data_IF_674238219978
#
_entry.id   IF_674238219978
#
_cell.length_a   1.000
_cell.length_b   1.000
_cell.length_c   1.000
_cell.angle_alpha   90.00
_cell.angle_beta   90.00
_cell.angle_gamma   90.00
#
_symmetry.space_group_name_H-M   'P 1'
#
loop_
_entity.id
_entity.type
_entity.pdbx_description
1 polymer ?
#
# COMPACT_ATOMS: atom_id res chain seq x y z
N UNK A 1 2.02 -21.56 20.38
CA UNK A 1 1.47 -22.45 19.40
C UNK A 1 1.37 -21.83 18.33
N UNK A 2 0.93 -21.34 17.15
CA UNK A 2 0.21 -20.95 15.89
C UNK A 2 0.42 -21.69 14.49
N UNK A 3 0.71 -22.72 14.45
CA UNK A 3 1.06 -23.36 13.47
C UNK A 3 0.57 -23.86 12.12
N UNK A 4 -0.45 -24.00 12.57
CA UNK A 4 -1.61 -24.65 11.49
C UNK A 4 -2.66 -23.93 10.55
N UNK A 5 -2.80 -23.10 11.46
CA UNK A 5 -4.05 -22.54 10.19
C UNK A 5 -3.61 -21.71 9.39
N UNK A 6 -2.36 -21.52 9.29
CA UNK A 6 -1.53 -20.02 8.25
C UNK A 6 -1.93 -20.86 7.09
N UNK A 7 -1.29 -22.14 6.69
CA UNK A 7 -0.94 -22.62 5.79
C UNK A 7 -2.41 -22.56 4.26
N UNK A 8 -3.37 -22.16 4.92
CA UNK A 8 -4.67 -22.37 3.71
C UNK A 8 -5.67 -21.24 3.68
N UNK A 9 -4.80 -20.27 2.87
CA UNK A 9 -5.22 -18.28 2.56
C UNK A 9 -6.20 -18.90 1.12
N UNK A 10 -5.67 -19.77 0.32
CA UNK A 10 -6.14 -19.97 -1.01
C UNK A 10 -7.21 -21.49 -0.51
N UNK A 11 -7.49 -21.96 0.17
CA UNK A 11 -9.15 -22.97 0.54
C UNK A 11 -10.50 -22.25 0.18
N UNK A 12 -10.60 -21.35 0.64
CA UNK A 12 -11.70 -20.36 0.73
C UNK A 12 -11.93 -20.09 -0.37
N UNK A 13 -13.52 -20.46 -1.00
CA UNK A 13 -14.05 -19.93 -2.36
C UNK A 13 -13.83 -18.90 -2.69
N UNK A 14 -12.77 -18.22 -2.80
CA UNK A 14 -12.26 -16.65 -3.74
C UNK A 14 -13.92 -16.26 -4.49
N UNK A 15 -14.78 -16.01 -4.57
CA UNK A 15 -15.42 -15.90 -5.50
C UNK A 15 -14.82 -16.31 -6.93
N UNK A 16 -15.48 -16.68 -7.90
CA UNK A 16 -15.42 -17.20 -9.10
C UNK A 16 -14.89 -16.24 -10.04
N UNK A 17 -15.53 -14.84 -9.88
CA UNK A 17 -15.41 -13.90 -10.31
C UNK A 17 -13.62 -13.11 -10.13
N UNK A 18 -13.64 -13.34 -8.59
CA UNK A 18 -12.45 -12.59 -8.21
C UNK A 18 -11.45 -13.62 -8.57
N UNK A 19 -11.35 -14.80 -8.79
CA UNK A 19 -10.65 -15.66 -9.23
C UNK A 19 -9.91 -15.58 -10.34
N UNK A 20 -10.79 -15.35 -11.12
CA UNK A 20 -11.06 -15.06 -12.35
C UNK A 20 -9.70 -13.77 -13.25
N UNK A 21 -9.99 -12.87 -12.18
CA UNK A 21 -9.53 -11.29 -12.36
C UNK A 21 -8.21 -11.67 -11.70
N UNK A 22 -8.16 -12.58 -10.50
CA UNK A 22 -7.14 -12.69 -10.19
C UNK A 22 -6.35 -13.34 -11.47
N UNK A 23 -6.35 -14.27 -11.67
CA UNK A 23 -5.53 -15.41 -12.27
C UNK A 23 -5.27 -14.51 -13.84
N UNK A 24 -6.08 -13.38 -14.88
CA UNK A 24 -5.66 -12.71 -15.47
C UNK A 24 -5.25 -12.12 -15.16
N UNK A 25 -4.88 -11.03 -13.98
CA UNK A 25 -3.66 -10.20 -13.85
C UNK A 25 -2.76 -11.02 -13.34
N UNK A 26 -2.15 -11.66 -12.77
CA UNK A 26 -0.95 -12.79 -12.85
C UNK A 26 -0.80 -13.32 -14.35
N UNK A 27 -1.14 -13.64 -15.25
CA UNK A 27 -1.44 -14.19 -16.45
C UNK A 27 -0.13 -12.55 -17.12
N UNK A 28 -0.91 -11.62 -17.42
CA UNK A 28 -0.18 -10.41 -17.46
C UNK A 28 1.24 -10.06 -16.75
N UNK A 29 0.82 -10.22 -15.65
CA UNK A 29 2.39 -9.74 -15.00
C UNK A 29 3.51 -10.70 -15.18
N UNK A 30 2.54 -12.02 -15.38
CA UNK A 30 3.85 -13.01 -15.59
C UNK A 30 4.50 -13.00 -17.17
N UNK A 31 3.26 -12.26 -17.85
CA UNK A 31 3.88 -12.42 -19.49
C UNK A 31 4.13 -10.84 -19.76
N UNK A 32 5.68 -11.10 -20.58
CA UNK A 32 6.58 -10.18 -20.73
C UNK A 32 6.95 -9.10 -19.75
N UNK A 33 7.37 -9.96 -18.59
CA UNK A 33 7.46 -8.86 -17.22
C UNK A 33 8.98 -7.86 -17.41
N UNK A 34 9.82 -8.19 -18.10
CA UNK A 34 10.61 -7.49 -18.66
C UNK A 34 10.38 -6.32 -19.27
N UNK A 35 9.47 -6.07 -20.17
CA UNK A 35 8.74 -5.25 -20.89
C UNK A 35 7.60 -4.25 -19.89
N UNK A 36 6.77 -5.31 -19.10
CA UNK A 36 6.63 -4.45 -18.00
C UNK A 36 7.33 -3.19 -17.00
N UNK A 37 8.51 -4.14 -16.24
CA UNK A 37 9.45 -3.73 -15.89
C UNK A 37 9.70 -1.99 -16.90
N UNK A 38 9.83 -2.15 -17.56
CA UNK A 38 10.73 -1.29 -18.79
C UNK A 38 9.81 -0.15 -18.87
N UNK A 39 8.66 -0.31 -19.23
CA UNK A 39 7.68 0.62 -19.37
C UNK A 39 7.18 1.24 -17.96
N UNK A 40 7.08 0.74 -16.71
CA UNK A 40 7.14 0.94 -15.31
C UNK A 40 7.87 1.73 -15.01
N UNK A 41 9.14 2.09 -15.32
CA UNK A 41 10.48 2.82 -15.36
C UNK A 41 10.24 4.22 -15.79
N UNK A 42 9.58 4.43 -17.18
CA UNK A 42 9.29 5.13 -18.04
C UNK A 42 7.62 6.08 -17.26
N UNK A 43 7.09 5.36 -16.11
CA UNK A 43 5.90 5.89 -15.67
C UNK A 43 6.42 6.46 -14.41
N UNK A 44 6.72 7.48 -14.74
CA UNK A 44 7.17 8.71 -13.46
C UNK A 44 6.24 9.62 -13.50
N UNK A 45 6.05 10.61 -12.76
CA UNK A 45 5.58 11.77 -12.91
C UNK A 45 5.91 12.86 -12.48
N UNK A 46 5.64 14.05 -12.30
CA UNK A 46 6.20 15.16 -12.02
C UNK A 46 5.47 15.46 -10.10
N UNK A 47 6.51 15.76 -9.61
CA UNK A 47 6.31 15.86 -7.71
C UNK A 47 7.11 17.57 -7.88
N UNK A 48 6.20 18.31 -6.91
CA UNK A 48 6.36 19.44 -6.79
C UNK A 48 6.68 18.90 -5.20
N UNK A 49 8.18 20.34 -4.64
CA UNK A 49 8.33 20.06 -3.32
C UNK A 49 9.66 20.13 -2.75
N UNK A 50 10.23 20.19 -1.99
CA UNK A 50 11.20 19.62 -1.24
C UNK A 50 11.64 18.46 -1.85
N UNK A 51 13.09 18.38 -2.35
CA UNK A 51 13.58 16.87 -2.12
C UNK A 51 13.44 15.73 -1.05
N UNK A 52 13.01 14.60 -0.99
CA UNK A 52 13.56 14.05 0.13
C UNK A 52 14.59 13.77 0.73
N UNK A 53 14.95 14.26 1.88
CA UNK A 53 16.37 14.14 2.89
C UNK A 53 17.01 12.76 2.96
N UNK A 54 17.79 12.85 3.21
CA UNK A 54 18.91 11.81 3.01
C UNK A 54 18.78 10.71 4.44
N UNK A 55 17.46 10.74 5.09
CA UNK A 55 17.29 10.34 6.35
C UNK A 55 17.55 8.72 5.71
N UNK A 56 17.80 7.84 6.53
CA UNK A 56 18.01 6.59 6.51
C UNK A 56 16.76 5.54 6.46
N UNK A 57 15.62 6.52 7.00
CA UNK A 57 14.29 5.78 7.96
C UNK A 57 13.32 6.89 7.10
N UNK A 58 12.26 6.93 6.17
CA UNK A 58 11.47 7.71 5.50
C UNK A 58 10.23 6.58 5.46
N UNK A 59 9.31 7.63 6.20
CA UNK A 59 7.61 7.47 5.97
C UNK A 59 7.15 8.16 4.77
N UNK A 60 6.24 7.36 4.08
CA UNK A 60 6.07 7.89 3.25
C UNK A 60 4.72 7.81 3.09
N UNK A 61 3.10 8.79 3.22
CA UNK A 61 1.77 8.69 3.51
C UNK A 61 1.64 9.63 2.62
N UNK A 62 0.40 8.59 1.46
CA UNK A 62 -0.26 9.30 0.48
C UNK A 62 -1.38 9.00 0.87
N UNK A 63 -2.12 10.99 0.65
CA UNK A 63 -3.52 11.59 0.77
C UNK A 63 -3.63 12.57 0.15
N UNK A 64 -4.07 11.89 -1.27
CA UNK A 64 -4.89 13.06 -2.43
C UNK A 64 -6.30 12.97 -1.94
N UNK A 65 -7.11 13.83 -1.98
CA UNK A 65 -8.66 14.25 -1.29
C UNK A 65 -9.17 14.04 -2.97
N UNK A 66 -10.14 13.24 -3.20
CA UNK A 66 -11.07 12.46 -3.99
C UNK A 66 -12.32 13.21 -3.77
N UNK A 67 -13.29 13.43 -5.40
CA UNK A 67 -14.75 13.84 -4.84
C UNK A 67 -15.39 12.73 -4.91
N UNK A 68 -16.13 12.67 -3.46
CA UNK A 68 -16.79 11.44 -2.83
C UNK A 68 -18.13 11.12 -3.92
N UNK A 69 -18.27 12.00 -4.52
CA UNK A 69 -19.47 11.58 -5.02
C UNK A 69 -19.90 10.69 -6.36
N UNK A 70 -18.66 9.88 -6.27
CA UNK A 70 -18.78 8.94 -7.32
C UNK A 70 -18.14 7.44 -6.50
N UNK A 71 -18.87 7.06 -5.25
CA UNK A 71 -18.32 5.88 -5.02
C UNK A 71 -19.64 5.17 -4.46
N UNK A 72 -20.62 5.41 -4.87
CA UNK A 72 -21.72 4.44 -5.10
C UNK A 72 -21.42 3.47 -5.65
N UNK A 73 -21.02 2.99 -6.84
CA UNK A 73 -20.74 1.52 -7.98
C UNK A 73 -19.84 0.77 -7.39
N UNK A 74 -19.17 0.54 -6.07
CA UNK A 74 -18.50 -0.57 -6.00
C UNK A 74 -19.53 -1.92 -5.54
N UNK A 75 -20.57 -1.84 -5.89
CA UNK A 75 -21.71 -3.01 -5.64
C UNK A 75 -21.48 -4.05 -5.48
N UNK A 76 -20.72 -4.79 -6.78
CA UNK A 76 -20.38 -5.92 -6.76
C UNK A 76 -19.57 -6.92 -6.41
N UNK A 77 -18.79 -6.46 -5.35
CA UNK A 77 -18.21 -7.02 -4.54
C UNK A 77 -18.25 -6.81 -2.48
N UNK A 78 -19.23 -6.98 -2.28
CA UNK A 78 -19.35 -6.91 -0.79
C UNK A 78 -18.77 -6.03 -0.07
N UNK A 79 -18.13 -4.75 -0.18
CA UNK A 79 -17.30 -3.75 0.36
C UNK A 79 -18.33 -2.80 1.03
N UNK A 80 -18.70 -3.08 1.97
CA UNK A 80 -19.69 -1.67 2.69
C UNK A 80 -19.07 -0.37 1.95
N UNK A 81 -20.06 0.76 1.37
CA UNK A 81 -20.47 1.66 0.88
C UNK A 81 -19.75 2.50 2.03
N UNK A 82 -18.34 3.00 1.72
CA UNK A 82 -17.98 3.89 2.90
C UNK A 82 -18.38 5.33 2.29
N UNK A 83 -19.08 6.00 3.27
CA UNK A 83 -18.75 7.53 3.11
C UNK A 83 -17.63 8.32 3.68
N UNK A 84 -17.05 8.45 2.84
CA UNK A 84 -16.19 8.83 2.23
C UNK A 84 -16.26 10.70 3.16
N UNK A 85 -17.14 11.14 3.09
CA UNK A 85 -17.42 12.65 3.75
C UNK A 85 -17.56 12.40 5.10
N UNK A 86 -17.72 11.64 5.83
CA UNK A 86 -17.81 11.32 6.99
C UNK A 86 -16.90 11.24 8.12
N UNK A 87 -15.17 10.73 6.58
CA UNK A 87 -14.38 10.13 7.41
C UNK A 87 -13.53 11.72 7.46
N UNK A 88 -12.73 11.75 9.18
CA UNK A 88 -11.96 12.97 9.11
C UNK A 88 -10.67 13.00 9.07
N UNK A 89 -10.08 12.88 7.52
CA UNK A 89 -8.84 12.02 6.60
C UNK A 89 -7.90 13.15 7.54
N UNK A 90 -8.05 14.43 7.57
CA UNK A 90 -7.02 15.35 8.39
C UNK A 90 -6.50 14.64 9.56
N UNK A 91 -7.46 14.54 10.59
CA UNK A 91 -7.31 13.98 11.94
C UNK A 91 -6.91 12.07 11.52
N UNK A 92 -7.25 11.63 10.79
CA UNK A 92 -6.55 10.57 11.07
C UNK A 92 -4.94 10.78 9.85
N UNK A 93 -4.10 11.38 9.48
CA UNK A 93 -3.41 11.64 8.66
C UNK A 93 -2.98 12.64 9.95
N UNK A 94 -2.69 13.74 10.57
CA UNK A 94 -2.49 13.99 11.28
C UNK A 94 -1.80 13.15 13.23
N UNK A 95 -2.66 12.03 13.46
CA UNK A 95 -2.41 11.21 13.71
C UNK A 95 -1.42 10.37 13.87
N UNK A 96 -1.53 9.73 12.46
CA UNK A 96 -0.98 8.79 11.60
C UNK A 96 0.94 9.59 11.93
N UNK A 97 1.08 10.89 11.57
CA UNK A 97 2.58 11.77 11.93
C UNK A 97 2.73 11.67 13.17
N UNK A 98 2.02 12.42 14.00
CA UNK A 98 2.17 11.87 15.55
C UNK A 98 2.68 10.85 16.08
N UNK A 99 1.82 9.63 15.63
CA UNK A 99 2.80 8.19 16.20
C UNK A 99 4.05 7.67 15.31
N UNK A 100 3.86 7.98 14.20
CA UNK A 100 5.81 8.24 13.66
C UNK A 100 6.53 9.19 14.43
N UNK A 101 6.15 10.18 14.95
CA UNK A 101 7.15 10.95 15.63
C UNK A 101 7.27 10.66 16.59
N UNK A 102 6.76 10.19 17.55
CA UNK A 102 6.81 9.01 19.12
C UNK A 102 7.61 7.69 18.34
N UNK A 103 7.25 7.08 17.53
CA UNK A 103 7.52 6.00 17.30
C UNK A 103 9.26 5.44 17.18
N UNK A 104 9.04 6.42 16.19
CA UNK A 104 10.45 7.10 15.35
C UNK A 104 11.12 8.23 15.08
N UNK A 105 10.98 8.69 16.40
CA UNK A 105 11.68 10.40 16.10
C UNK A 105 12.54 10.93 14.64
N UNK A 106 13.77 9.92 15.02
CA UNK A 106 14.64 9.81 13.44
C UNK A 106 14.32 10.10 12.43
N UNK A 107 12.92 9.51 11.84
CA UNK A 107 12.56 9.04 10.49
C UNK A 107 12.23 10.50 9.82
N UNK A 108 12.23 10.41 8.60
CA UNK A 108 11.72 12.03 8.10
C UNK A 108 10.23 11.23 7.70
N UNK A 109 9.14 12.17 7.85
CA UNK A 109 7.77 12.23 6.75
C UNK A 109 7.61 12.62 6.23
N UNK A 110 7.12 12.21 5.02
CA UNK A 110 7.10 12.60 3.49
C UNK A 110 5.13 11.97 3.70
N UNK A 111 4.45 13.27 3.21
CA UNK A 111 2.68 13.26 3.04
C UNK A 111 2.98 13.75 1.47
N UNK A 112 2.42 12.87 0.93
CA UNK A 112 2.03 13.14 -0.74
C UNK A 112 0.81 13.66 -0.58
N UNK A 113 0.24 14.99 -1.20
CA UNK A 113 -1.20 15.42 -1.12
C UNK A 113 -1.13 16.26 -1.69
N UNK A 114 -2.36 17.45 -1.76
CA UNK A 114 -2.10 18.73 -2.28
C UNK A 114 -1.64 20.19 -1.97
N UNK A 115 -1.70 20.81 -2.09
CA UNK A 115 -0.77 21.89 -1.66
C UNK A 115 -2.17 22.76 -0.23
N UNK A 116 -3.18 22.43 0.03
CA UNK A 116 -4.30 22.48 0.60
C UNK A 116 -4.40 21.84 1.85
N UNK A 117 -4.61 20.57 1.43
CA UNK A 117 -4.42 19.99 2.90
C UNK A 117 -3.05 19.68 3.19
N UNK A 118 -1.56 19.72 2.29
CA UNK A 118 -0.67 19.99 2.76
C UNK A 118 -0.26 21.07 3.91
N UNK A 119 -1.02 22.16 3.78
CA UNK A 119 -0.71 23.74 4.07
C UNK A 119 -1.49 23.24 5.63
N UNK A 120 -2.20 22.37 5.53
CA UNK A 120 -3.21 21.87 7.24
C UNK A 120 -2.13 21.00 8.75
N UNK A 121 -0.82 21.22 7.31
CA UNK A 121 0.47 20.08 8.15
C UNK A 121 1.55 20.56 8.74
N UNK A 122 1.47 21.99 8.31
CA UNK A 122 2.53 22.57 8.53
C UNK A 122 2.84 22.80 10.21
N UNK A 123 2.33 22.38 11.18
CA UNK A 123 2.44 22.34 12.10
C UNK A 123 3.27 20.99 12.65
N UNK A 124 2.72 20.12 12.31
CA UNK A 124 3.14 18.94 12.22
C UNK A 124 4.84 18.50 11.92
N UNK A 125 5.36 19.62 10.62
CA UNK A 125 6.50 19.77 9.94
C UNK A 125 7.21 18.54 9.02
N UNK A 126 5.57 17.84 8.26
CA UNK A 126 6.50 16.46 7.44
C UNK A 126 7.25 17.86 6.10
N UNK A 127 7.64 16.80 5.37
CA UNK A 127 8.34 16.65 3.85
C UNK A 127 6.65 17.03 3.22
N UNK A 128 6.62 18.15 2.18
CA UNK A 128 5.04 17.50 1.49
C UNK A 128 5.59 18.19 0.04
N UNK A 129 5.11 16.72 -0.57
CA UNK A 129 5.17 16.60 -1.89
C UNK A 129 3.72 16.85 -2.15
N UNK A 130 3.92 17.47 -3.64
CA UNK A 130 2.56 17.37 -3.99
C UNK A 130 2.77 16.82 -5.58
N UNK A 131 2.35 15.55 -5.72
CA UNK A 131 2.21 14.67 -7.28
C UNK A 131 1.44 15.72 -8.45
N UNK A 132 1.49 15.69 -9.38
CA UNK A 132 0.55 15.97 -10.19
C UNK A 132 -0.35 14.54 -10.67
N UNK A 133 -1.38 14.82 -10.15
CA UNK A 133 -2.37 13.94 -10.16
C UNK A 133 -3.84 13.95 -11.19
N UNK A 134 -4.98 13.04 -11.49
CA UNK A 134 -5.73 13.55 -12.07
C UNK A 134 -6.51 12.72 -10.45
N UNK A 135 -8.01 13.49 -10.13
CA UNK A 135 -8.75 12.74 -8.50
C UNK A 135 -9.58 11.74 -8.78
N UNK A 136 -9.82 11.90 -10.13
CA UNK A 136 -10.46 10.43 -10.47
C UNK A 136 -9.87 9.32 -10.54
N UNK A 137 -8.85 9.04 -10.40
CA UNK A 137 -8.11 7.78 -10.15
C UNK A 137 -7.02 7.72 -9.46
N UNK A 138 -7.26 7.54 -8.22
CA UNK A 138 -6.48 7.96 -6.90
C UNK A 138 -5.65 6.96 -6.78
N UNK A 139 -5.93 5.84 -6.65
CA UNK A 139 -5.08 4.34 -6.18
C UNK A 139 -3.68 4.35 -7.45
N UNK A 140 -4.39 4.40 -8.70
CA UNK A 140 -3.42 4.67 -10.31
C UNK A 140 -2.26 5.48 -9.89
N UNK A 141 -2.71 6.89 -9.21
CA UNK A 141 -1.76 8.07 -9.04
C UNK A 141 -1.00 7.75 -7.94
N UNK A 142 -1.53 6.82 -6.58
CA UNK A 142 -1.00 6.42 -5.55
C UNK A 142 0.74 5.75 -6.20
N UNK A 143 -0.13 4.57 -6.80
CA UNK A 143 1.13 3.46 -7.27
C UNK A 143 2.46 4.72 -8.35
N UNK A 144 2.01 5.12 -8.51
CA UNK A 144 2.93 5.98 -10.10
C UNK A 144 3.46 7.04 -9.03
N UNK A 145 3.40 7.53 -7.98
CA UNK A 145 3.56 8.44 -6.98
C UNK A 145 4.93 7.50 -6.23
N UNK A 146 4.52 6.28 -5.59
CA UNK A 146 5.32 5.40 -5.04
C UNK A 146 6.25 5.09 -6.14
N UNK A 147 5.84 4.41 -7.04
CA UNK A 147 7.08 4.20 -8.50
C UNK A 147 8.32 5.51 -8.41
N UNK A 148 7.52 6.54 -8.73
CA UNK A 148 8.53 7.72 -8.87
C UNK A 148 9.08 8.10 -7.37
N UNK A 149 8.95 7.89 -6.12
CA UNK A 149 9.70 8.22 -5.01
C UNK A 149 10.86 7.42 -5.07
N UNK A 150 10.92 6.03 -5.56
CA UNK A 150 11.78 4.67 -5.60
C UNK A 150 12.60 4.77 -6.18
N UNK A 151 12.03 5.28 -7.63
CA UNK A 151 13.09 5.59 -8.32
C UNK A 151 14.33 6.66 -8.82
N UNK A 152 13.61 8.45 -7.89
CA UNK A 152 14.40 8.92 -7.43
C UNK A 152 15.01 9.37 -5.88
N UNK A 153 14.73 8.23 -5.46
CA UNK A 153 15.75 8.08 -4.17
C UNK A 153 17.14 7.72 -4.11
N UNK A 154 17.74 8.81 -3.50
CA UNK A 154 19.81 8.98 -3.49
C UNK A 154 19.50 8.42 -2.01
N UNK A 155 19.19 8.08 -1.80
CA UNK A 155 19.83 7.18 -0.24
C UNK A 155 19.38 6.04 0.09
N UNK A 156 20.70 5.21 0.10
CA UNK A 156 20.32 4.21 0.95
C UNK A 156 19.62 3.88 1.99
N UNK A 157 18.38 3.61 2.46
CA UNK A 157 17.88 3.03 3.33
C UNK A 157 16.60 2.52 3.33
N UNK A 158 15.62 2.54 4.36
CA UNK A 158 14.27 2.02 4.58
C UNK A 158 13.14 3.18 3.94
N UNK A 159 12.05 2.49 3.05
CA UNK A 159 10.73 3.27 2.93
C UNK A 159 9.76 2.72 3.34
N UNK A 160 9.04 3.37 3.72
CA UNK A 160 7.69 2.49 4.33
C UNK A 160 6.89 3.30 3.61
N UNK A 161 6.12 2.87 3.05
CA UNK A 161 4.64 3.35 2.25
C UNK A 161 3.37 2.68 3.01
N UNK A 162 2.57 4.10 3.82
CA UNK A 162 1.19 3.59 4.46
C UNK A 162 0.02 4.08 3.76
N UNK A 163 -0.69 3.50 4.19
CA UNK A 163 -2.35 4.63 3.99
C UNK A 163 -2.33 5.54 5.14
N UNK A 164 -3.23 6.53 5.02
CA UNK A 164 -3.04 8.06 5.51
C UNK A 164 -3.92 7.66 7.17
N UNK A 165 -4.30 6.45 6.85
CA UNK A 165 -4.92 5.47 8.07
C UNK A 165 -4.30 4.51 9.17
N UNK A 166 -2.96 4.30 8.74
CA UNK A 166 -2.01 3.62 9.37
C UNK A 166 -1.13 3.51 10.22
N UNK A 167 -1.65 3.55 11.33
CA UNK A 167 -0.96 4.09 13.05
C UNK A 167 0.29 3.23 13.01
N UNK A 168 1.35 4.04 13.48
CA UNK A 168 2.35 3.38 13.76
C UNK A 168 2.26 2.81 15.29
N UNK A 169 2.55 1.51 15.91
CA UNK A 169 2.88 1.49 17.13
C UNK A 169 4.17 1.01 17.81
N UNK A 170 4.94 0.69 16.80
CA UNK A 170 6.12 0.13 17.43
C UNK A 170 7.04 0.84 15.53
N UNK A 171 8.74 1.03 15.79
CA UNK A 171 9.34 1.16 14.64
C UNK A 171 9.45 0.16 13.99
N UNK A 172 8.72 0.10 12.53
CA UNK A 172 9.25 -1.21 11.74
C UNK A 172 10.83 -1.22 10.28
N UNK A 173 11.05 0.26 10.90
CA UNK A 173 12.39 0.42 10.22
C UNK A 173 13.54 -0.96 10.52
N UNK A 174 13.71 -1.31 11.05
CA UNK A 174 14.49 -2.25 11.53
C UNK A 174 14.10 -3.80 11.15
N UNK A 175 13.21 -3.99 10.33
CA UNK A 175 12.56 -5.50 10.13
C UNK A 175 13.00 -5.83 8.55
N UNK A 176 12.83 -4.96 7.46
CA UNK A 176 13.93 -5.20 6.41
C UNK A 176 15.26 -5.92 6.88
N UNK A 177 16.08 -5.77 7.38
CA UNK A 177 17.58 -5.78 8.02
C UNK A 177 17.20 -7.42 8.90
N UNK A 178 16.19 -7.36 9.83
CA UNK A 178 16.15 -7.91 10.88
C UNK A 178 15.53 -9.56 10.03
N UNK A 179 14.53 -9.50 9.25
CA UNK A 179 13.89 -10.89 8.35
C UNK A 179 14.60 -10.80 7.08
N UNK A 180 15.41 -9.98 6.66
CA UNK A 180 16.35 -10.29 5.53
C UNK A 180 15.19 -10.27 4.23
N UNK A 181 15.10 -9.02 3.65
CA UNK A 181 13.95 -8.65 2.62
C UNK A 181 14.79 -7.53 2.11
N UNK A 182 14.42 -7.48 0.66
CA UNK A 182 14.06 -6.05 0.28
C UNK A 182 13.35 -5.31 -0.72
N UNK A 183 12.04 -6.00 -0.12
CA UNK A 183 10.61 -5.55 -0.43
C UNK A 183 9.70 -6.25 0.71
N UNK A 184 9.14 -5.92 1.56
CA UNK A 184 8.01 -6.72 2.74
C UNK A 184 6.52 -6.18 1.89
N UNK A 185 5.47 -7.01 1.51
CA UNK A 185 4.44 -6.28 1.63
C UNK A 185 3.19 -7.12 2.54
N UNK A 186 1.85 -6.81 3.11
CA UNK A 186 1.67 -6.87 3.85
C UNK A 186 0.33 -7.74 3.40
N UNK A 187 0.07 -9.52 3.76
CA UNK A 187 -0.96 -10.34 3.45
C UNK A 187 -1.86 -10.41 4.49
N UNK A 188 -3.84 -10.36 4.45
CA UNK A 188 -4.43 -10.72 5.07
C UNK A 188 -5.04 -11.87 4.80
N UNK A 189 -5.94 -12.72 5.46
CA UNK A 189 -6.67 -13.44 5.09
C UNK A 189 -8.02 -13.44 5.93
N UNK A 190 -8.99 -12.90 4.04
CA UNK A 190 -10.30 -13.27 4.24
C UNK A 190 -10.40 -13.46 2.51
N UNK A 191 -11.53 -14.52 2.91
CA UNK A 191 -12.52 -15.25 1.77
C UNK A 191 -12.50 -14.12 0.60
N UNK A 192 -12.71 -13.12 0.98
CA UNK A 192 -13.48 -12.08 -0.61
C UNK A 192 -12.71 -11.38 -0.76
N UNK A 193 -11.33 -10.79 -0.47
CA UNK A 193 -10.39 -9.80 -0.22
C UNK A 193 -9.15 -10.63 -1.09
N UNK A 194 -8.63 -9.68 -1.87
CA UNK A 194 -7.32 -9.67 -2.34
C UNK A 194 -6.47 -9.79 -1.22
N UNK A 195 -5.44 -11.08 -1.54
CA UNK A 195 -4.71 -11.62 0.08
C UNK A 195 -3.50 -9.96 0.23
N UNK A 196 -2.90 -9.63 -1.07
CA UNK A 196 -1.99 -8.30 -0.59
C UNK A 196 -3.10 -7.21 -0.12
N UNK A 197 -2.46 -7.04 1.00
CA UNK A 197 -2.83 -5.74 1.28
C UNK A 197 -2.07 -4.51 0.91
N UNK A 198 -2.61 -3.24 0.36
CA UNK A 198 -1.20 -2.53 -0.23
C UNK A 198 -1.14 -0.95 0.91
N UNK A 199 -2.03 -1.32 1.98
CA UNK A 199 -1.90 -0.20 3.38
C UNK A 199 -0.29 -0.31 3.79
N UNK A 200 0.42 -1.24 3.79
CA UNK A 200 1.63 -1.13 4.47
C UNK A 200 2.91 -1.92 3.46
N UNK A 201 3.55 -1.11 2.69
CA UNK A 201 4.64 -1.62 1.91
C UNK A 201 5.72 -0.98 2.49
N UNK A 202 7.02 -2.05 2.76
CA UNK A 202 8.36 -2.02 3.62
C UNK A 202 9.69 -2.23 2.12
N UNK A 203 10.48 -1.19 2.26
CA UNK A 203 11.74 -1.29 1.27
C UNK A 203 13.04 -0.84 1.54
N UNK A 204 13.61 -1.57 0.94
CA UNK A 204 14.93 -1.06 0.95
C UNK A 204 15.62 0.11 -0.50
N UNK A 205 15.04 1.39 -0.25
CA UNK A 205 14.82 1.94 -1.45
C UNK A 205 16.11 2.13 -2.35
N UNK A 206 17.20 1.53 -2.56
CA UNK A 206 17.92 1.59 -3.62
C UNK A 206 18.35 0.22 -4.08
N UNK A 207 17.89 -0.80 -3.43
CA UNK A 207 18.10 -2.54 -3.94
C UNK A 207 17.43 -1.99 -5.18
N UNK A 208 18.68 -2.95 -6.09
CA UNK A 208 17.35 -3.09 -7.59
C UNK A 208 16.20 -3.58 -7.88
N UNK A 209 16.44 -4.52 -7.04
CA UNK A 209 15.05 -5.59 -6.79
C UNK A 209 13.93 -4.59 -5.87
N UNK A 210 14.40 -3.72 -5.26
CA UNK A 210 12.89 -2.83 -4.89
C UNK A 210 12.57 -1.71 -5.96
N UNK A 211 13.57 -1.55 -6.90
CA UNK A 211 13.42 -0.67 -7.83
C UNK A 211 12.55 -1.08 -9.21
N UNK A 212 12.99 -2.67 -9.23
CA UNK A 212 12.36 -3.67 -10.29
C UNK A 212 10.65 -3.91 -10.13
N UNK A 213 11.06 -4.15 -8.57
CA UNK A 213 9.85 -4.59 -7.83
C UNK A 213 8.10 -3.13 -8.33
N UNK A 214 8.61 -1.98 -8.07
CA UNK A 214 7.97 -1.10 -8.26
C UNK A 214 7.68 -0.89 -9.58
N UNK A 215 8.50 -0.80 -10.26
CA UNK A 215 8.34 -0.44 -12.16
C UNK A 215 7.62 -1.41 -12.08
N UNK A 216 7.74 -3.12 -11.94
CA UNK A 216 7.02 -4.28 -12.15
C UNK A 216 5.40 -3.83 -12.06
N UNK A 217 5.44 -3.62 -11.04
CA UNK A 217 4.09 -2.72 -10.06
C UNK A 217 3.43 -2.33 -10.90
N UNK A 218 4.13 -0.92 -11.19
CA UNK A 218 3.38 0.19 -11.84
C UNK A 218 2.91 -0.05 -13.57
N UNK A 219 3.84 -0.82 -14.19
CA UNK A 219 3.66 -1.37 -15.60
C UNK A 219 3.07 -2.49 -15.60
N UNK A 220 2.43 -3.16 -14.55
CA UNK A 220 1.42 -3.98 -14.71
C UNK A 220 0.24 -3.43 -14.24
N UNK A 221 -0.01 -2.65 -13.51
CA UNK A 221 -1.01 -1.52 -13.19
C UNK A 221 -1.51 -0.85 -14.25
N UNK A 222 -0.27 -0.34 -15.42
CA UNK A 222 -1.01 0.46 -16.48
C UNK A 222 -1.46 -0.78 -17.73
N UNK A 223 -0.62 -1.94 -17.56
CA UNK A 223 -0.93 -2.57 -18.62
C UNK A 223 -2.70 -3.39 -18.05
N UNK A 224 -3.09 -3.48 -16.94
CA UNK A 224 -4.36 -4.27 -16.67
C UNK A 224 -5.76 -3.14 -16.76
N UNK A 225 -5.32 -1.70 -16.37
CA UNK A 225 -6.34 -0.81 -16.75
C UNK A 225 -6.78 -0.38 -18.20
N UNK A 226 -6.05 -1.02 -19.36
CA UNK A 226 -6.39 -0.84 -20.61
C UNK A 226 -6.89 -2.38 -21.14
N UNK A 227 -6.63 -4.02 -19.98
CA UNK A 227 -7.39 -4.43 -20.50
C UNK A 227 -8.64 -5.42 -20.56
N UNK A 228 -9.42 -5.93 -21.72
CA UNK A 228 -11.02 -5.27 -21.71
C UNK A 228 -11.43 -6.55 -21.21
N UNK A 229 -10.98 -7.72 -20.63
CA UNK A 229 -11.42 -8.56 -19.64
C UNK A 229 -11.75 -8.23 -18.74
N UNK A 230 -10.64 -7.52 -17.65
CA UNK A 230 -10.66 -6.96 -16.33
C UNK A 230 -11.66 -6.26 -16.35
N UNK A 231 -11.78 -5.48 -17.57
CA UNK A 231 -12.71 -3.86 -17.82
C UNK A 231 -14.22 -4.54 -17.80
N UNK A 232 -14.15 -5.74 -18.66
CA UNK A 232 -15.63 -6.03 -19.08
C UNK A 232 -16.18 -6.55 -17.47
N UNK A 233 -15.40 -7.19 -16.33
CA UNK A 233 -15.65 -7.77 -15.36
C UNK A 233 -15.89 -7.00 -14.45
N UNK A 234 -14.88 -5.75 -14.03
CA UNK A 234 -14.90 -4.93 -13.13
C UNK A 234 -15.40 -3.69 -13.16
N UNK A 235 -15.62 -3.07 -14.38
CA UNK A 235 -16.14 -1.82 -14.69
C UNK A 235 -14.77 -0.93 -14.00
N UNK A 236 -14.85 0.65 -14.66
CA UNK A 236 -13.98 1.73 -14.01
C UNK A 236 -13.52 1.29 -13.00
N UNK A 237 -14.56 0.91 -12.25
CA UNK A 237 -14.48 1.16 -10.88
C UNK A 237 -13.49 0.38 -9.62
N UNK A 238 -13.04 -0.84 -10.17
CA UNK A 238 -12.13 -1.64 -9.47
C UNK A 238 -10.71 -0.81 -9.89
N UNK A 239 -10.70 -0.68 -11.54
CA UNK A 239 -9.62 0.18 -11.22
C UNK A 239 -8.88 0.92 -10.60
N UNK A 240 -10.00 2.39 -10.44
CA UNK A 240 -10.50 3.58 -10.02
C UNK A 240 -9.84 2.98 -8.11
N UNK A 241 -10.23 2.43 -7.69
CA UNK A 241 -9.97 2.02 -6.03
C UNK A 241 -8.94 0.95 -5.35
N UNK A 242 -9.20 -0.31 -6.50
CA UNK A 242 -8.17 -1.60 -6.34
C UNK A 242 -7.56 -2.04 -6.92
N UNK A 243 -7.09 -1.02 -8.23
CA UNK A 243 -6.64 -1.86 -9.82
C UNK A 243 -4.84 -1.54 -8.60
N UNK A 244 -4.77 -1.16 -8.03
CA UNK A 244 -3.24 -0.89 -7.20
C UNK A 244 -3.05 -2.46 -6.42
N UNK A 245 -3.94 -2.29 -5.38
CA UNK A 245 -4.21 -3.46 -4.77
C UNK A 245 -4.10 -4.84 -5.54
N UNK A 246 -4.88 -4.91 -6.65
CA UNK A 246 -4.93 -5.85 -7.87
C UNK A 246 -3.39 -5.99 -8.52
N UNK A 247 -2.91 -5.31 -8.92
CA UNK A 247 -1.09 -5.00 -9.66
C UNK A 247 -0.38 -5.30 -8.84
N UNK A 248 -0.65 -4.81 -7.24
CA UNK A 248 0.40 -5.63 -6.10
C UNK A 248 -0.23 -7.38 -6.09
N UNK A 249 -1.38 -7.80 -5.95
CA UNK A 249 -1.23 -9.47 -5.82
C UNK A 249 -0.81 -10.10 -7.18
N UNK A 250 -0.79 -9.17 -8.68
CA UNK A 250 -0.72 -10.04 -9.70
C UNK A 250 1.10 -10.27 -9.94
N UNK A 251 2.01 -8.73 -9.30
CA UNK A 251 3.52 -9.33 -9.44
C UNK A 251 3.95 -9.80 -8.14
N UNK A 252 3.43 -10.06 -7.14
CA UNK A 252 3.59 -10.80 -6.28
C UNK A 252 3.47 -12.45 -6.28
N UNK A 253 4.20 -13.53 -5.91
CA UNK A 253 4.12 -14.87 -6.35
C UNK A 253 3.15 -15.60 -5.89
N UNK A 254 2.42 -16.57 -6.01
CA UNK A 254 1.22 -17.13 -5.81
C UNK A 254 1.04 -17.82 -4.59
N UNK A 255 0.25 -19.22 -4.63
CA UNK A 255 -0.09 -19.52 -3.08
C UNK A 255 1.43 -20.00 -2.37
N UNK A 256 2.33 -19.86 -2.95
CA UNK A 256 4.04 -19.96 -2.36
C UNK A 256 4.33 -19.04 -1.21
N UNK A 257 3.42 -18.13 -1.69
CA UNK A 257 3.41 -16.42 -0.88
C UNK A 257 3.62 -16.44 0.43
N UNK A 258 3.33 -17.56 1.26
CA UNK A 258 3.48 -18.01 2.10
C UNK A 258 4.41 -18.56 3.65
N UNK A 259 5.40 -19.07 2.20
CA UNK A 259 6.74 -19.95 2.63
C UNK A 259 7.61 -18.67 1.95
N UNK A 260 8.31 -18.30 2.88
CA UNK A 260 9.26 -17.20 2.84
C UNK A 260 10.38 -17.69 2.73
N UNK A 261 10.73 -18.72 2.38
CA UNK A 261 12.05 -19.66 2.19
C UNK A 261 12.02 -19.64 0.73
N UNK A 262 10.93 -19.19 -0.35
CA UNK A 262 11.12 -19.85 -1.60
C UNK A 262 10.84 -18.27 -2.95
N UNK A 263 11.12 -17.47 -2.42
CA UNK A 263 11.80 -15.78 -2.71
C UNK A 263 12.90 -16.41 -2.46
N UNK A 264 14.06 -15.72 -3.50
CA UNK A 264 15.31 -15.61 -2.95
C UNK A 264 15.78 -14.50 -1.98
N UNK A 265 14.98 -14.20 -1.14
CA UNK A 265 15.04 -13.19 0.10
C UNK A 265 14.74 -12.04 -0.22
N UNK A 266 14.55 -11.36 -1.23
CA UNK A 266 14.45 -10.29 -1.38
C UNK A 266 12.75 -9.57 -1.55
N UNK A 267 11.94 -10.77 -1.90
CA UNK A 267 10.36 -10.05 -1.86
C UNK A 267 9.37 -10.96 -0.58
N UNK A 268 9.55 -10.17 0.57
CA UNK A 268 8.43 -11.20 1.94
C UNK A 268 7.34 -10.88 2.18
N UNK A 269 6.16 -11.65 2.52
CA UNK A 269 5.30 -11.31 2.64
C UNK A 269 4.38 -11.93 4.00
N UNK A 270 4.28 -10.90 4.87
CA UNK A 270 4.22 -10.32 5.79
C UNK A 270 2.80 -10.52 6.46
N UNK A 271 2.63 -11.11 7.48
CA UNK A 271 0.99 -11.46 8.27
C UNK A 271 0.35 -9.98 8.40
N UNK A 272 -0.53 -9.49 8.27
CA UNK A 272 -1.63 -8.16 8.76
C UNK A 272 -2.35 -8.50 10.00
N UNK A 273 -1.72 -9.29 10.50
CA UNK A 273 -2.19 -9.61 11.77
C UNK A 273 -0.90 -9.59 12.78
N UNK A 274 0.41 -9.11 12.45
CA UNK A 274 1.23 -8.14 12.92
C UNK A 274 1.48 -6.50 12.35
N UNK A 275 1.85 -6.54 11.47
CA UNK A 275 2.54 -5.95 10.58
C UNK A 275 1.28 -4.91 10.03
N UNK A 276 0.47 -4.89 9.76
CA UNK A 276 -1.08 -4.08 9.39
C UNK A 276 -2.57 -4.38 9.67
N UNK A 277 -2.60 -4.50 11.55
CA UNK A 277 -3.34 -5.26 11.80
C UNK A 277 -4.71 -4.12 11.62
N UNK A 278 -5.68 -4.79 11.23
CA UNK A 278 -7.27 -3.93 11.13
C UNK A 278 -8.00 -3.75 12.36
N UNK A 279 -8.16 -2.75 12.86
CA UNK A 279 -8.75 -1.95 13.85
C UNK A 279 -10.22 -1.38 13.46
N UNK A 280 -11.21 -1.38 14.19
CA UNK A 280 -12.21 -0.97 14.03
C UNK A 280 -12.67 0.83 15.11
N UNK A 281 -11.57 0.77 15.92
CA UNK A 281 -11.90 1.70 17.22
C UNK A 281 -10.67 2.42 17.73
N UNK A 282 -10.49 3.15 18.05
CA UNK A 282 -9.57 3.79 18.73
C UNK A 282 -9.26 2.96 19.70
N UNK A 283 -9.44 2.39 20.81
CA UNK A 283 -9.78 1.97 22.16
C UNK A 283 -8.98 0.64 21.68
N UNK A 284 -9.09 -0.18 20.34
CA UNK A 284 -8.23 -0.96 20.10
C UNK A 284 -6.88 -0.85 19.54
N UNK A 285 -6.47 -0.19 18.97
CA UNK A 285 -5.16 0.86 18.91
C UNK A 285 -4.45 0.83 20.26
N UNK A 286 -4.86 1.51 21.18
CA UNK A 286 -4.42 0.97 22.89
C UNK A 286 -4.43 0.01 23.37
N UNK A 287 -5.52 -1.17 23.30
CA UNK A 287 -5.05 -2.10 23.62
C UNK A 287 -4.20 -3.26 22.60
N UNK A 288 -3.77 -2.49 21.50
CA UNK A 288 -2.52 -3.23 20.39
C UNK A 288 -1.36 -2.32 21.08
N UNK A 289 -1.40 -1.98 21.51
CA UNK A 289 -0.14 -0.90 22.27
C UNK A 289 0.40 -1.59 23.72
N UNK A 290 -0.60 -1.35 24.46
CA UNK A 290 -0.45 -2.62 25.52
C UNK A 290 0.09 -4.06 26.02
N UNK A 291 -0.47 -4.50 24.81
CA UNK A 291 -0.94 -5.69 24.84
C UNK A 291 0.61 -6.22 23.71
N UNK A 292 1.51 -5.09 22.97
CA UNK A 292 2.71 -4.88 22.35
C UNK A 292 2.87 -6.11 21.14
N UNK A 293 1.43 -6.49 20.54
CA UNK A 293 1.58 -7.35 19.60
C UNK A 293 1.67 -7.19 17.81
N UNK A 294 1.30 -5.83 17.51
CA UNK A 294 1.22 -4.94 16.33
C UNK A 294 3.10 -4.33 16.32
N UNK A 295 3.03 -4.24 14.90
CA UNK A 295 3.37 -2.74 14.54
C UNK A 295 2.95 -1.60 14.06
N UNK A 296 1.64 -2.12 13.23
CA UNK A 296 1.40 -1.26 12.94
C UNK A 296 -0.19 -1.10 12.69
N UNK A 297 -1.03 -0.48 13.13
CA UNK A 297 -2.93 -0.65 13.57
C UNK A 297 -3.01 0.18 12.01
N UNK A 298 -4.24 -0.57 11.15
CA UNK A 298 -4.85 0.56 10.11
C UNK A 298 -6.28 0.04 10.72
N UNK A 299 -6.73 1.61 10.42
CA UNK A 299 -8.13 1.89 10.87
C UNK A 299 -9.63 1.45 9.95
N UNK A 300 -9.82 0.31 9.84
CA UNK A 300 -11.03 0.41 9.06
C UNK A 300 -12.13 0.75 8.88
N UNK A 301 -12.77 0.96 7.85
CA UNK A 301 -14.32 1.40 7.46
C UNK A 301 -14.59 2.24 8.66
N UNK A 302 -15.37 2.44 9.13
CA UNK A 302 -16.94 3.31 10.14
C UNK A 302 -16.11 3.56 11.44
N UNK A 303 -14.75 3.10 11.78
CA UNK A 303 -14.12 3.43 12.52
C UNK A 303 -14.28 4.82 13.29
N UNK A 304 -15.08 5.19 13.82
CA UNK A 304 -15.36 6.54 14.76
C UNK A 304 -13.86 7.14 15.42
N UNK A 305 -13.28 8.28 14.77
CA UNK A 305 -12.40 8.44 15.38
C UNK A 305 -13.19 9.97 16.73
#
# INVERSE_FOLDING_TARGET
MLSIRENNIYQRPITDGLWAILSRARQIAATNKEQLIKNGYKLTLPIKGKPIGKSLVTFVIYHVPFESSQDKSIGSFDVPTIDHSKIKHLELVRWTIKAIQKTAPQAEIVVCTDEEFGAKLKDLKPTILVPEVERNRPMYYRARTYNTIIQNRSTNGVTIFLDSDAIVLKDPSPLPKKLNFRVGVTARFAPNLMPINEGVIMCESQSQECIDFFAHYMGTYDALKDDKKIQSVTGNDLMRWRGGQLSLNAVCPGSKMLDSRDSNGWLKILPCSTYNYAVRSKAEVDTLRVKNTAYIAHIKGKAKL
#
